data_IF_384188637630
#
_entry.id   IF_384188637630
#
_cell.length_a   1.000
_cell.length_b   1.000
_cell.length_c   1.000
_cell.angle_alpha   90.00
_cell.angle_beta   90.00
_cell.angle_gamma   90.00
#
_symmetry.space_group_name_H-M   'P 1'
#
loop_
_entity.id
_entity.type
_entity.pdbx_description
1 polymer ?
#
# COMPACT_ATOMS: atom_id res chain seq x y z
N UNK A 1 17.43 1.35 15.99
CA UNK A 1 17.86 0.05 15.95
C UNK A 1 18.27 -0.54 14.76
N UNK A 2 17.35 -0.93 14.16
CA UNK A 2 17.56 -1.13 12.17
C UNK A 2 18.51 -1.31 11.61
N UNK A 3 19.30 -0.06 11.66
CA UNK A 3 20.38 0.52 10.65
C UNK A 3 21.25 -0.38 11.20
N UNK A 4 21.85 -0.57 12.48
CA UNK A 4 23.11 -1.24 13.40
C UNK A 4 22.57 -2.90 12.63
N UNK A 5 21.28 -3.63 12.44
CA UNK A 5 20.81 -4.90 12.07
C UNK A 5 21.47 -4.96 10.97
N UNK A 6 21.04 -3.89 10.23
CA UNK A 6 20.97 -3.65 8.86
C UNK A 6 22.77 -3.49 8.50
N UNK A 7 23.33 -3.01 9.03
CA UNK A 7 24.63 -3.14 8.96
C UNK A 7 25.47 -4.13 9.56
N UNK A 8 25.06 -4.71 10.64
CA UNK A 8 25.31 -6.27 10.33
C UNK A 8 24.89 -7.57 9.88
N UNK A 9 24.33 -7.25 9.34
CA UNK A 9 23.84 -8.04 8.00
C UNK A 9 24.69 -7.89 6.87
N UNK A 10 24.86 -6.60 6.38
CA UNK A 10 25.85 -6.09 5.51
C UNK A 10 27.19 -6.47 5.93
N UNK A 11 27.21 -6.44 6.94
CA UNK A 11 29.16 -7.52 7.20
C UNK A 11 29.37 -8.80 7.19
N UNK A 12 28.18 -9.66 7.49
CA UNK A 12 27.93 -10.95 7.35
C UNK A 12 28.60 -11.62 6.45
N UNK A 13 27.87 -11.15 4.87
CA UNK A 13 28.18 -11.81 3.90
C UNK A 13 27.95 -10.93 2.68
N UNK A 14 27.88 -11.51 1.36
CA UNK A 14 28.00 -10.80 0.26
C UNK A 14 26.39 -10.94 0.21
N UNK A 15 25.98 -11.36 0.15
CA UNK A 15 24.49 -12.12 0.52
C UNK A 15 23.60 -11.36 1.08
N UNK A 16 23.90 -11.11 2.50
CA UNK A 16 23.68 -10.47 3.69
C UNK A 16 23.45 -8.94 3.11
N UNK A 17 24.64 -8.21 2.67
CA UNK A 17 25.02 -6.92 2.06
C UNK A 17 23.78 -6.48 0.98
N UNK A 18 23.33 -7.43 -0.12
CA UNK A 18 22.55 -7.27 -1.00
C UNK A 18 20.87 -7.43 -0.46
N UNK A 19 20.72 -8.20 0.37
CA UNK A 19 19.88 -8.23 1.68
C UNK A 19 19.09 -6.95 2.31
N UNK A 20 20.43 -5.73 2.76
CA UNK A 20 20.55 -5.25 3.50
C UNK A 20 20.55 -4.16 2.46
N UNK A 21 21.11 -4.03 1.14
CA UNK A 21 20.67 -3.00 0.71
C UNK A 21 19.49 -3.00 -0.14
N UNK A 22 18.76 -4.08 -0.76
CA UNK A 22 17.61 -4.00 -0.47
C UNK A 22 16.09 -3.31 0.30
N UNK A 23 16.85 -3.65 1.55
CA UNK A 23 15.99 -3.21 2.70
C UNK A 23 16.39 -1.91 2.64
N UNK A 24 16.98 -1.61 2.51
CA UNK A 24 17.87 0.23 2.92
C UNK A 24 17.51 0.91 1.71
N UNK A 25 17.04 0.67 0.60
CA UNK A 25 16.47 0.68 -0.72
C UNK A 25 14.81 0.93 -0.91
N UNK A 26 14.31 0.07 -0.12
CA UNK A 26 12.98 -0.21 -0.37
C UNK A 26 12.23 0.33 1.06
N UNK A 27 12.79 0.11 2.30
CA UNK A 27 11.56 0.03 3.58
C UNK A 27 11.80 0.86 4.33
N UNK A 28 13.29 1.55 3.95
CA UNK A 28 13.50 2.88 4.45
C UNK A 28 13.07 4.52 4.22
N UNK A 29 12.89 5.40 4.85
CA UNK A 29 12.33 6.58 4.58
C UNK A 29 13.45 7.39 4.50
N UNK A 30 13.98 7.56 2.76
CA UNK A 30 15.29 8.68 2.33
C UNK A 30 14.59 9.73 2.29
N UNK A 31 15.23 10.78 3.50
CA UNK A 31 15.50 11.63 3.71
C UNK A 31 16.28 12.61 2.42
N UNK A 32 16.05 12.82 1.21
CA UNK A 32 16.55 13.14 0.27
C UNK A 32 16.31 14.75 0.24
N UNK A 33 17.38 15.85 0.80
CA UNK A 33 17.84 16.81 0.97
C UNK A 33 17.90 17.20 -0.82
N UNK A 34 16.71 18.18 -1.13
CA UNK A 34 16.98 18.56 -2.51
C UNK A 34 17.77 19.68 -2.93
N UNK A 35 18.59 18.70 -3.05
CA UNK A 35 19.97 19.63 -3.89
C UNK A 35 19.28 19.66 -5.71
N UNK A 36 18.57 21.27 -6.12
CA UNK A 36 17.80 21.89 -6.66
C UNK A 36 19.00 21.86 -8.41
N UNK A 37 19.31 20.96 -9.52
CA UNK A 37 20.00 21.29 -10.32
C UNK A 37 19.50 22.83 -10.80
N UNK A 38 20.46 23.70 -10.90
CA UNK A 38 20.17 24.74 -11.43
C UNK A 38 20.24 25.24 -13.04
N UNK A 39 18.63 25.40 -13.47
CA UNK A 39 19.06 25.93 -14.94
C UNK A 39 20.32 26.82 -15.84
N UNK A 40 20.68 25.84 -16.67
CA UNK A 40 21.48 27.07 -17.66
C UNK A 40 20.74 27.43 -18.90
N UNK A 41 20.15 28.96 -18.52
CA UNK A 41 19.58 29.74 -19.65
C UNK A 41 20.01 29.64 -20.87
N UNK A 42 19.14 29.10 -21.53
CA UNK A 42 19.62 28.61 -23.30
C UNK A 42 18.11 29.83 -23.20
N UNK A 43 17.75 30.94 -24.64
CA UNK A 43 17.18 31.81 -24.55
C UNK A 43 16.53 32.07 -26.06
N UNK A 44 16.00 30.90 -26.22
CA UNK A 44 15.33 31.54 -27.79
C UNK A 44 13.88 32.03 -27.74
N UNK A 45 13.47 32.14 -28.91
CA UNK A 45 11.81 33.17 -28.48
C UNK A 45 10.64 32.47 -29.68
N UNK A 46 9.71 32.66 -28.61
CA UNK A 46 8.32 32.70 -28.99
C UNK A 46 8.76 32.16 -30.69
N UNK A 47 7.04 31.06 -30.45
CA UNK A 47 5.81 31.39 -30.81
C UNK A 47 4.75 31.14 -30.42
N UNK A 48 3.13 31.29 -30.18
CA UNK A 48 1.72 31.01 -30.02
C UNK A 48 1.07 29.86 -30.22
N UNK A 49 1.20 28.86 -29.88
CA UNK A 49 -0.25 27.52 -30.16
C UNK A 49 -0.89 27.56 -28.56
N UNK A 50 -2.14 26.81 -28.83
CA UNK A 50 -2.84 26.76 -27.91
C UNK A 50 -2.38 26.10 -26.63
N UNK A 51 -2.92 26.38 -25.45
CA UNK A 51 -3.16 26.14 -24.23
C UNK A 51 -4.23 25.27 -23.92
N UNK A 52 -3.69 23.57 -23.97
CA UNK A 52 -4.12 22.60 -23.43
C UNK A 52 -3.74 22.82 -21.70
N UNK A 53 -4.81 22.44 -21.30
CA UNK A 53 -4.87 22.14 -19.53
C UNK A 53 -3.72 21.35 -19.30
N UNK A 54 -2.75 21.69 -18.06
CA UNK A 54 -1.48 20.30 -17.66
C UNK A 54 -2.34 19.27 -17.12
N UNK A 55 -1.96 18.34 -17.06
CA UNK A 55 -2.00 17.21 -16.28
C UNK A 55 -3.31 16.57 -17.05
N UNK A 56 -2.99 15.87 -18.43
CA UNK A 56 -4.08 14.80 -18.58
C UNK A 56 -3.64 13.56 -18.44
N UNK A 57 -4.36 12.88 -17.40
CA UNK A 57 -4.10 10.92 -17.16
C UNK A 57 -4.34 10.80 -18.94
N UNK A 58 -3.35 10.70 -19.75
CA UNK A 58 -3.77 10.56 -20.87
C UNK A 58 -3.33 8.70 -21.68
N UNK A 59 -3.54 7.84 -20.37
CA UNK A 59 -3.52 6.54 -20.43
C UNK A 59 -4.87 5.88 -20.05
N UNK A 60 -5.79 6.70 -20.03
CA UNK A 60 -7.23 5.92 -19.51
C UNK A 60 -7.80 4.94 -21.05
N UNK A 61 -7.51 3.87 -21.02
CA UNK A 61 -8.01 3.12 -22.15
C UNK A 61 -9.70 2.93 -22.55
N UNK A 62 -9.89 3.69 -23.35
CA UNK A 62 -11.22 4.14 -24.12
C UNK A 62 -12.18 2.33 -23.52
N UNK A 63 -13.08 2.77 -22.75
CA UNK A 63 -14.11 1.34 -22.61
C UNK A 63 -14.23 0.52 -23.45
N UNK A 64 -13.52 -0.89 -23.73
CA UNK A 64 -14.12 -1.82 -24.38
C UNK A 64 -15.25 -2.72 -24.44
N UNK A 65 -15.86 -2.25 -23.44
CA UNK A 65 -17.33 -2.80 -22.71
C UNK A 65 -18.14 -2.04 -22.47
N UNK A 66 -18.75 -1.28 -23.87
CA UNK A 66 -20.08 -0.44 -24.11
C UNK A 66 -21.33 -1.70 -24.12
N UNK A 67 -21.58 -2.27 -22.65
CA UNK A 67 -22.62 -3.54 -22.88
C UNK A 67 -23.59 -2.52 -21.54
N UNK A 68 -24.67 -1.85 -21.95
CA UNK A 68 -25.57 -1.48 -21.18
C UNK A 68 -26.35 -3.17 -20.79
N UNK A 69 -25.81 -3.33 -19.36
CA UNK A 69 -26.26 -4.32 -18.97
C UNK A 69 -27.56 -3.98 -18.59
N UNK A 70 -28.81 -4.78 -19.25
CA UNK A 70 -30.23 -4.50 -18.85
C UNK A 70 -30.20 -6.03 -17.31
N UNK A 71 -30.47 -5.72 -16.28
CA UNK A 71 -30.88 -6.28 -15.54
C UNK A 71 -30.84 -7.74 -15.34
N UNK A 72 -31.87 -8.46 -16.39
CA UNK A 72 -32.33 -10.15 -16.66
C UNK A 72 -31.02 -10.56 -17.04
N UNK A 73 -29.78 -10.11 -17.63
CA UNK A 73 -28.74 -10.26 -18.01
C UNK A 73 -27.32 -10.63 -17.43
N UNK A 74 -27.43 -10.33 -16.13
CA UNK A 74 -26.44 -10.42 -14.88
C UNK A 74 -25.87 -11.42 -14.57
N UNK A 75 -24.75 -11.77 -14.89
CA UNK A 75 -23.85 -13.00 -14.60
C UNK A 75 -24.20 -13.49 -12.90
N UNK A 76 -23.84 -14.91 -12.38
CA UNK A 76 -23.75 -15.16 -11.48
C UNK A 76 -22.67 -14.57 -10.90
N UNK A 77 -21.68 -13.98 -10.87
CA UNK A 77 -20.29 -13.52 -10.46
C UNK A 77 -19.96 -12.44 -10.83
N UNK A 78 -20.17 -11.16 -11.79
CA UNK A 78 -20.59 -10.46 -12.23
C UNK A 78 -19.57 -10.58 -13.79
N UNK A 79 -19.34 -11.99 -14.00
CA UNK A 79 -18.42 -12.00 -14.93
C UNK A 79 -18.82 -13.31 -16.17
N UNK A 80 -19.07 -13.34 -17.53
CA UNK A 80 -19.78 -14.44 -18.12
C UNK A 80 -18.60 -15.34 -18.49
N UNK A 81 -18.60 -16.64 -17.75
CA UNK A 81 -17.63 -17.56 -18.34
C UNK A 81 -18.43 -19.21 -18.38
N UNK A 82 -18.11 -19.81 -19.10
CA UNK A 82 -18.46 -20.78 -19.47
C UNK A 82 -18.05 -22.39 -18.37
N UNK A 83 -17.02 -21.99 -17.00
CA UNK A 83 -17.63 -22.72 -15.90
C UNK A 83 -17.82 -22.19 -14.55
N UNK A 84 -19.02 -21.83 -14.45
CA UNK A 84 -19.66 -21.08 -13.34
C UNK A 84 -19.92 -22.44 -12.18
N UNK A 85 -20.28 -23.47 -12.64
CA UNK A 85 -20.10 -24.58 -11.09
C UNK A 85 -18.98 -24.51 -10.46
N UNK A 86 -18.03 -24.57 -11.28
CA UNK A 86 -16.83 -24.94 -10.97
C UNK A 86 -15.93 -23.60 -10.10
N UNK A 87 -16.10 -22.68 -10.68
CA UNK A 87 -15.81 -21.20 -9.85
C UNK A 87 -16.86 -20.90 -8.57
N UNK A 88 -18.13 -21.58 -8.61
CA UNK A 88 -18.98 -21.41 -7.54
C UNK A 88 -18.18 -22.27 -6.90
N UNK A 89 -17.54 -23.03 -6.66
CA UNK A 89 -16.74 -24.12 -5.64
C UNK A 89 -15.97 -23.26 -5.17
N UNK A 90 -14.72 -23.12 -5.95
CA UNK A 90 -13.55 -22.41 -5.23
C UNK A 90 -13.69 -21.23 -4.39
N UNK A 91 -15.18 -20.57 -4.82
CA UNK A 91 -15.72 -19.46 -3.60
C UNK A 91 -16.43 -19.76 -2.44
N UNK A 92 -16.69 -20.96 -2.36
CA UNK A 92 -16.92 -21.38 -1.00
C UNK A 92 -15.26 -21.36 0.27
N UNK A 93 -14.24 -20.89 -0.44
CA UNK A 93 -13.57 -20.79 0.76
C UNK A 93 -13.23 -19.06 0.59
N UNK A 94 -14.09 -18.17 -0.19
CA UNK A 94 -13.37 -16.39 -0.14
C UNK A 94 -13.39 -15.93 1.41
N UNK A 95 -13.86 -16.65 2.54
CA UNK A 95 -13.78 -16.02 4.13
C UNK A 95 -12.77 -16.97 4.37
N UNK A 96 -11.86 -18.13 3.91
CA UNK A 96 -10.64 -18.78 3.92
C UNK A 96 -9.23 -17.57 3.35
N UNK A 97 -8.52 -17.98 4.76
CA UNK A 97 -6.82 -18.03 4.11
C UNK A 97 -6.34 -18.93 3.70
N UNK A 98 -5.78 -18.53 2.20
CA UNK A 98 -5.06 -20.03 1.12
C UNK A 98 -6.30 -20.04 -0.03
N UNK A 99 -7.12 -19.43 -0.38
CA UNK A 99 -8.38 -19.84 -1.09
C UNK A 99 -7.04 -19.68 -2.68
N UNK A 100 -7.35 -20.63 -3.49
CA UNK A 100 -6.37 -20.70 -4.78
C UNK A 100 -6.97 -19.93 -5.97
N UNK A 101 -6.51 -18.40 -5.85
CA UNK A 101 -6.81 -17.36 -6.95
C UNK A 101 -6.31 -17.45 -8.06
N UNK A 102 -5.32 -18.28 -8.26
CA UNK A 102 -4.40 -18.70 -9.82
C UNK A 102 -6.09 -19.56 -10.76
N UNK A 103 -6.63 -20.32 -9.77
CA UNK A 103 -7.55 -21.46 -10.33
C UNK A 103 -9.07 -20.46 -10.30
N UNK A 104 -9.19 -19.27 -9.89
CA UNK A 104 -10.02 -18.16 -10.02
C UNK A 104 -9.74 -17.41 -11.23
N UNK A 105 -8.34 -17.15 -11.32
CA UNK A 105 -8.60 -16.41 -12.55
C UNK A 105 -8.60 -17.47 -13.69
N UNK A 106 -8.20 -18.61 -14.06
CA UNK A 106 -8.79 -19.41 -14.84
C UNK A 106 -9.86 -19.96 -15.07
N UNK A 107 -10.81 -19.90 -14.18
CA UNK A 107 -12.19 -20.29 -13.87
C UNK A 107 -12.77 -18.76 -14.48
N UNK A 108 -12.49 -17.65 -14.09
CA UNK A 108 -13.39 -16.57 -14.30
C UNK A 108 -12.81 -15.91 -15.33
N UNK A 109 -11.82 -16.62 -16.50
CA UNK A 109 -11.75 -15.99 -17.76
C UNK A 109 -10.32 -14.68 -18.31
N UNK A 110 -9.69 -15.35 -16.89
CA UNK A 110 -8.73 -13.56 -16.70
C UNK A 110 -9.22 -12.35 -15.77
N UNK A 111 -10.47 -12.82 -15.43
CA UNK A 111 -10.87 -11.76 -14.36
C UNK A 111 -11.42 -11.77 -12.39
N UNK A 112 -10.14 -12.37 -12.20
CA UNK A 112 -10.27 -12.36 -10.46
C UNK A 112 -10.66 -11.65 -10.00
N UNK A 113 -10.18 -10.23 -10.02
CA UNK A 113 -10.62 -8.94 -9.40
C UNK A 113 -11.87 -8.53 -9.64
N UNK A 114 -12.63 -8.71 -10.50
CA UNK A 114 -13.95 -8.45 -10.88
C UNK A 114 -15.19 -9.76 -9.93
N UNK A 115 -14.29 -10.78 -9.94
CA UNK A 115 -15.15 -12.24 -9.54
C UNK A 115 -14.60 -11.93 -7.59
N UNK A 116 -13.52 -11.63 -7.29
CA UNK A 116 -13.13 -10.80 -6.13
C UNK A 116 -14.33 -10.24 -5.57
N UNK A 117 -14.32 -8.98 -5.82
CA UNK A 117 -14.98 -7.74 -5.16
C UNK A 117 -16.36 -8.10 -5.53
N UNK A 118 -17.08 -8.83 -6.68
CA UNK A 118 -17.82 -8.92 -6.72
C UNK A 118 -18.69 -10.12 -5.74
N UNK A 119 -17.88 -10.80 -5.44
CA UNK A 119 -18.28 -12.02 -3.79
C UNK A 119 -18.36 -11.35 -2.97
N UNK A 120 -17.63 -10.56 -2.76
CA UNK A 120 -16.89 -10.43 -1.22
C UNK A 120 -18.05 -8.84 -0.63
N UNK A 121 -18.92 -7.84 -2.42
CA UNK A 121 -19.19 -7.19 -1.89
C UNK A 121 -21.24 -7.29 -1.88
N UNK A 122 -21.10 -8.95 -2.45
CA UNK A 122 -22.70 -9.41 -2.03
C UNK A 122 -22.46 -9.98 -0.48
N UNK A 123 -21.31 -11.08 -0.59
CA UNK A 123 -21.43 -11.39 0.76
C UNK A 123 -21.54 -10.45 2.07
N UNK A 124 -20.82 -9.21 2.40
CA UNK A 124 -21.00 -8.41 3.25
C UNK A 124 -22.00 -7.10 2.62
N UNK A 125 -22.63 -7.85 1.99
CA UNK A 125 -24.20 -6.75 1.66
C UNK A 125 -24.08 -5.49 1.10
N UNK A 126 -22.84 -4.70 0.78
CA UNK A 126 -22.26 -3.66 1.08
C UNK A 126 -23.25 -2.90 -0.53
N UNK A 127 -23.51 -3.76 -1.68
CA UNK A 127 -24.03 -3.23 -2.54
C UNK A 127 -25.44 -2.69 -2.17
N UNK A 128 -26.50 -3.40 -1.48
CA UNK A 128 -27.68 -3.00 -0.46
C UNK A 128 -27.54 -2.14 0.06
N UNK A 129 -26.37 -1.92 1.00
CA UNK A 129 -26.46 -0.54 2.33
C UNK A 129 -26.06 0.17 0.87
N UNK A 130 -24.98 0.38 0.40
CA UNK A 130 -24.66 1.65 -0.15
C UNK A 130 -25.44 2.17 -1.24
N UNK A 131 -26.21 1.27 -1.73
CA UNK A 131 -27.47 1.44 -2.59
C UNK A 131 -26.65 1.51 -4.26
N UNK A 132 -25.84 0.60 -4.12
CA UNK A 132 -24.72 0.37 -5.47
C UNK A 132 -25.46 -0.29 -6.52
N UNK A 133 -25.90 0.56 -7.78
CA UNK A 133 -26.25 -0.06 -9.16
C UNK A 133 -25.22 -1.28 -9.36
N UNK A 134 -26.04 -2.49 -10.21
CA UNK A 134 -25.09 -3.60 -9.96
C UNK A 134 -24.46 -3.71 -11.62
N UNK A 135 -24.80 -2.95 -12.27
CA UNK A 135 -24.62 -2.59 -13.50
C UNK A 135 -23.49 -1.16 -13.66
N UNK A 136 -23.64 -0.41 -12.92
CA UNK A 136 -22.65 0.42 -12.81
C UNK A 136 -21.75 -0.39 -11.83
N UNK A 137 -21.56 -1.32 -10.88
CA UNK A 137 -20.26 -1.75 -10.09
C UNK A 137 -19.67 -2.27 -11.19
N UNK A 138 -20.11 -3.50 -12.15
CA UNK A 138 -19.43 -4.60 -12.68
C UNK A 138 -18.66 -3.35 -13.96
N UNK A 139 -19.21 -2.48 -14.16
CA UNK A 139 -18.81 -1.71 -15.70
C UNK A 139 -17.58 -0.67 -14.79
N UNK A 140 -17.50 -0.40 -13.39
CA UNK A 140 -16.17 -0.01 -12.89
C UNK A 140 -15.26 -1.22 -12.22
N UNK A 141 -15.37 -2.55 -12.43
CA UNK A 141 -15.17 -3.53 -12.06
C UNK A 141 -14.01 -4.10 -13.22
N UNK A 142 -14.85 -4.24 -14.39
CA UNK A 142 -14.40 -4.40 -15.64
C UNK A 142 -13.32 -3.53 -15.87
N UNK A 143 -14.13 -2.04 -15.77
CA UNK A 143 -12.45 -1.35 -16.17
C UNK A 143 -11.60 -0.75 -15.27
N UNK A 144 -11.71 -0.80 -14.07
CA UNK A 144 -10.19 -1.29 -13.02
C UNK A 144 -9.86 -2.16 -13.63
N UNK A 145 -10.10 -3.42 -13.66
CA UNK A 145 -9.80 -4.64 -14.02
C UNK A 145 -8.74 -3.96 -15.83
N UNK A 146 -8.87 -3.84 -16.47
CA UNK A 146 -8.35 -3.29 -17.61
C UNK A 146 -7.57 -2.68 -17.66
N UNK A 147 -7.37 -1.76 -16.56
CA UNK A 147 -5.83 -0.87 -16.41
C UNK A 147 -5.29 -1.59 -15.36
N UNK A 148 -5.22 -2.64 -14.55
CA UNK A 148 -4.37 -3.41 -14.45
C UNK A 148 -3.16 -4.26 -15.44
N UNK A 149 -1.86 -4.22 -15.72
CA UNK A 149 -0.94 -4.81 -17.07
C UNK A 149 -1.13 -5.72 -17.09
N UNK A 150 -1.61 -6.99 -18.03
CA UNK A 150 -0.93 -8.05 -18.26
C UNK A 150 0.25 -8.97 -18.41
N UNK A 151 0.81 -7.66 -19.04
CA UNK A 151 2.15 -8.13 -19.18
C UNK A 151 2.96 -7.96 -17.96
N UNK A 152 2.36 -7.33 -17.17
CA UNK A 152 3.58 -7.34 -15.65
C UNK A 152 3.51 -8.31 -14.44
N UNK A 153 4.63 -9.52 -14.61
CA UNK A 153 4.13 -10.46 -13.87
C UNK A 153 4.02 -10.20 -12.51
N UNK A 154 3.84 -9.47 -11.30
CA UNK A 154 3.48 -9.56 -10.50
C UNK A 154 2.35 -8.55 -9.82
N UNK A 155 2.63 -7.18 -9.70
CA UNK A 155 1.11 -5.96 -9.79
C UNK A 155 0.13 -6.32 -10.55
N UNK A 156 -0.62 -6.70 -10.96
CA UNK A 156 -1.54 -6.93 -11.86
C UNK A 156 -2.78 -7.72 -11.26
N UNK A 157 -3.47 -7.44 -11.66
CA UNK A 157 -4.85 -7.94 -11.58
C UNK A 157 -5.10 -9.10 -10.80
N UNK A 158 -4.36 -10.27 -11.02
CA UNK A 158 -3.90 -11.10 -9.88
C UNK A 158 -3.74 -11.09 -8.32
N UNK A 159 -2.36 -9.99 -8.80
CA UNK A 159 -2.22 -9.49 -6.94
C UNK A 159 -2.92 -8.46 -6.86
N UNK A 160 -3.98 -7.33 -7.18
CA UNK A 160 -5.12 -6.50 -6.61
C UNK A 160 -5.92 -8.07 -6.15
N UNK A 161 -6.45 -8.66 -6.81
CA UNK A 161 -7.39 -9.30 -6.66
C UNK A 161 -6.85 -10.61 -4.80
N UNK A 162 -5.41 -11.05 -4.67
CA UNK A 162 -4.90 -11.66 -3.84
C UNK A 162 -5.71 -10.67 -2.51
N UNK A 163 -4.76 -9.44 -2.69
CA UNK A 163 -5.10 -8.81 -0.83
C UNK A 163 -6.60 -8.10 -1.41
N UNK A 164 -7.00 -8.12 -1.72
CA UNK A 164 -8.43 -7.66 -1.50
C UNK A 164 -9.33 -8.58 -1.03
N UNK A 165 -8.97 -10.03 -1.33
CA UNK A 165 -9.92 -11.30 -0.63
C UNK A 165 -8.80 -11.57 1.23
N UNK A 166 -7.45 -11.36 0.72
CA UNK A 166 -6.66 -11.18 1.99
C UNK A 166 -7.36 -10.50 2.93
N UNK A 167 -7.56 -9.04 2.85
CA UNK A 167 -8.05 -8.03 3.24
C UNK A 167 -9.79 -8.18 3.63
N UNK A 168 -10.52 -9.03 3.09
CA UNK A 168 -11.68 -9.56 3.40
C UNK A 168 -11.58 -10.62 4.49
N UNK A 169 -10.51 -11.27 4.12
CA UNK A 169 -10.18 -12.38 5.40
C UNK A 169 -9.83 -11.70 6.82
N UNK A 170 -8.75 -10.86 6.71
CA UNK A 170 -8.41 -9.99 7.96
C UNK A 170 -9.27 -9.29 8.15
N UNK A 171 -10.77 -8.70 7.35
CA UNK A 171 -11.52 -8.18 8.29
C UNK A 171 -12.73 -8.40 8.87
N UNK A 172 -12.55 -9.99 8.87
CA UNK A 172 -13.41 -10.85 9.54
C UNK A 172 -12.36 -11.77 10.71
N UNK A 173 -11.57 -11.15 11.39
CA UNK A 173 -10.94 -11.98 12.14
C UNK A 173 -12.16 -11.46 13.44
N UNK A 174 -11.83 -12.51 14.38
CA UNK A 174 -12.94 -12.20 15.86
C UNK A 174 -12.49 -10.90 17.14
N UNK A 175 -11.40 -10.76 16.71
CA UNK A 175 -10.78 -9.91 17.49
C UNK A 175 -11.11 -8.38 17.01
N UNK A 176 -11.40 -8.16 15.60
CA UNK A 176 -11.73 -7.24 15.55
C UNK A 176 -13.78 -7.09 14.82
N UNK A 177 -14.35 -8.09 15.66
CA UNK A 177 -15.40 -7.90 15.73
C UNK A 177 -16.13 -6.76 15.50
N UNK A 178 -17.56 -6.18 15.01
CA UNK A 178 -18.02 -5.05 15.58
C UNK A 178 -16.64 -3.62 15.59
N UNK A 179 -15.55 -3.91 15.56
CA UNK A 179 -14.75 -3.15 15.71
C UNK A 179 -14.68 -1.65 14.22
N UNK A 180 -14.78 -2.25 12.99
CA UNK A 180 -15.10 -1.24 11.86
C UNK A 180 -16.74 -0.79 11.47
N UNK A 181 -16.96 0.24 11.46
CA UNK A 181 -18.12 0.15 10.38
C UNK A 181 -18.17 -0.13 9.08
N UNK A 182 -19.22 -0.22 8.06
CA UNK A 182 -19.61 -0.28 6.73
C UNK A 182 -18.69 0.24 5.98
N UNK A 183 -18.05 1.81 6.45
CA UNK A 183 -17.84 2.61 6.00
C UNK A 183 -16.05 2.09 5.72
N UNK A 184 -15.65 1.87 6.65
CA UNK A 184 -14.09 1.47 7.04
C UNK A 184 -13.56 0.05 6.36
N UNK A 185 -14.60 -0.63 6.27
CA UNK A 185 -14.93 -1.81 5.65
C UNK A 185 -14.67 -1.60 4.20
N UNK A 186 -15.91 -0.91 3.60
CA UNK A 186 -15.63 -0.28 1.92
C UNK A 186 -14.66 0.28 1.61
N UNK A 187 -14.10 1.22 2.60
CA UNK A 187 -12.75 1.62 2.58
C UNK A 187 -11.33 1.23 2.11
N UNK A 188 -11.25 -0.09 2.86
CA UNK A 188 -10.53 -0.65 3.45
C UNK A 188 -10.55 -2.37 1.84
N UNK A 189 -11.69 -2.48 1.35
CA UNK A 189 -11.61 -3.22 0.32
C UNK A 189 -11.26 -3.09 -0.67
N UNK A 190 -11.94 -1.54 -1.12
CA UNK A 190 -11.85 -0.58 -2.41
C UNK A 190 -10.30 -0.07 -2.30
N UNK A 191 -9.82 0.25 -1.28
CA UNK A 191 -8.39 0.50 -1.25
C UNK A 191 -7.51 -1.15 -1.76
N UNK A 192 -7.28 -1.54 -1.57
CA UNK A 192 -7.09 -3.21 -1.51
C UNK A 192 -7.04 -3.40 -3.09
N UNK A 193 -8.79 -3.27 -3.86
CA UNK A 193 -8.60 -3.06 -5.05
C UNK A 193 -8.30 -2.14 -5.84
N UNK A 194 -7.90 -0.96 -5.75
CA UNK A 194 -6.99 -0.12 -6.74
C UNK A 194 -5.71 0.09 -6.36
N UNK A 195 -4.79 -0.40 -4.80
CA UNK A 195 -3.64 -0.23 -4.52
C UNK A 195 -2.66 0.31 -5.91
N UNK A 196 -2.39 -1.20 -6.83
CA UNK A 196 -1.23 -1.41 -7.98
C UNK A 196 -1.97 -1.04 -8.96
N UNK A 197 -3.41 -0.11 -9.18
CA UNK A 197 -3.90 0.37 -10.33
C UNK A 197 -3.09 0.81 -11.54
N UNK A 198 -2.71 0.65 -12.48
CA UNK A 198 -1.92 1.28 -13.57
C UNK A 198 0.13 1.15 -12.96
N UNK A 199 -0.18 0.05 -12.63
CA UNK A 199 1.67 0.07 -11.93
C UNK A 199 2.38 -1.01 -13.11
N UNK A 200 3.36 -0.21 -13.74
CA UNK A 200 4.22 -0.06 -15.06
C UNK A 200 5.20 -0.97 -14.61
N UNK A 201 5.23 -2.06 -13.56
CA UNK A 201 6.01 -3.10 -13.15
C UNK A 201 7.92 -3.01 -12.99
N UNK A 202 7.65 -1.45 -12.46
CA UNK A 202 9.49 -1.01 -12.15
C UNK A 202 8.70 -0.06 -10.65
N UNK A 203 9.42 0.18 -9.80
CA UNK A 203 9.40 0.59 -8.53
C UNK A 203 9.71 2.10 -8.61
N UNK A 204 8.86 2.83 -7.98
CA UNK A 204 9.32 4.07 -7.58
C UNK A 204 10.59 5.20 -7.70
N UNK A 205 11.85 4.05 -7.45
CA UNK A 205 13.63 4.56 -7.48
C UNK A 205 13.22 4.98 -8.97
N UNK A 206 13.10 3.54 -9.82
CA UNK A 206 13.42 3.22 -10.82
C UNK A 206 13.32 4.39 -11.99
N UNK A 207 11.35 5.22 -11.50
CA UNK A 207 10.40 6.17 -12.13
C UNK A 207 11.64 7.62 -12.06
N UNK A 208 11.75 7.87 -10.56
CA UNK A 208 12.72 8.65 -10.02
C UNK A 208 13.98 8.85 -10.91
N UNK A 209 15.05 7.80 -10.81
CA UNK A 209 16.22 8.13 -11.09
C UNK A 209 16.31 8.17 -13.25
N UNK A 210 15.06 7.87 -13.68
CA UNK A 210 15.21 8.12 -14.84
C UNK A 210 14.20 9.45 -15.81
N UNK A 211 13.78 10.07 -14.32
CA UNK A 211 12.78 11.74 -14.52
C UNK A 211 12.00 11.17 -15.41
N UNK A 212 10.68 9.95 -15.05
CA UNK A 212 9.31 10.06 -15.52
C UNK A 212 8.74 10.74 -15.87
N UNK A 213 8.02 10.77 -16.78
CA UNK A 213 6.67 12.01 -15.84
C UNK A 213 5.73 11.39 -14.66
N UNK A 214 5.86 10.39 -14.12
CA UNK A 214 4.49 9.94 -13.17
C UNK A 214 5.92 10.66 -11.79
N UNK A 215 7.27 10.26 -11.67
CA UNK A 215 8.26 10.95 -10.82
C UNK A 215 8.31 12.74 -10.70
N UNK A 216 8.01 13.58 -12.23
CA UNK A 216 7.79 14.53 -12.30
C UNK A 216 6.34 15.16 -11.84
N UNK A 217 5.73 14.13 -11.68
CA UNK A 217 4.14 15.35 -11.75
C UNK A 217 3.91 14.58 -10.23
N UNK A 218 4.69 13.70 -9.19
CA UNK A 218 4.51 13.69 -8.05
C UNK A 218 5.51 14.09 -7.29
N UNK A 219 6.30 14.37 -8.03
CA UNK A 219 7.88 15.28 -7.17
C UNK A 219 8.41 14.19 -6.62
N UNK A 220 8.21 13.26 -6.57
CA UNK A 220 9.35 11.91 -6.17
C UNK A 220 8.96 10.99 -4.45
N UNK A 221 8.17 12.16 -3.65
CA UNK A 221 7.13 11.12 -3.17
C UNK A 221 6.63 10.46 -3.30
N UNK A 222 6.37 8.93 -3.20
CA UNK A 222 5.25 7.72 -2.68
C UNK A 222 4.72 7.94 -4.47
N UNK A 223 5.27 8.08 -5.90
CA UNK A 223 4.76 8.27 -6.84
C UNK A 223 3.98 7.66 -7.56
N UNK A 224 4.05 6.11 -7.21
CA UNK A 224 3.21 5.03 -7.52
C UNK A 224 1.62 5.42 -6.85
N UNK A 225 1.88 5.09 -5.59
CA UNK A 225 1.06 4.98 -4.80
C UNK A 225 -0.12 6.43 -4.82
N UNK A 226 0.62 7.62 -5.21
CA UNK A 226 -0.78 8.49 -5.54
C UNK A 226 -1.03 8.65 -6.98
N UNK A 227 0.13 7.60 -7.86
CA UNK A 227 -0.54 7.76 -9.15
C UNK A 227 -1.81 6.51 -9.13
N UNK A 228 -1.67 5.66 -8.46
CA UNK A 228 -2.98 4.93 -8.16
C UNK A 228 -3.94 5.26 -7.64
N UNK A 229 -3.64 5.69 -6.46
CA UNK A 229 -5.37 6.78 -6.10
C UNK A 229 -5.24 7.68 -7.04
N UNK A 230 -5.09 8.14 -8.13
CA UNK A 230 -5.56 9.41 -9.09
C UNK A 230 -6.12 8.75 -9.78
N UNK A 231 -5.70 7.56 -10.42
CA UNK A 231 -6.25 6.33 -11.02
C UNK A 231 -7.32 5.51 -11.11
N UNK A 232 -7.72 5.03 -9.95
CA UNK A 232 -8.76 4.12 -9.48
C UNK A 232 -9.77 5.21 -9.11
N UNK A 233 -9.70 6.38 -8.39
CA UNK A 233 -10.73 7.66 -8.28
C UNK A 233 -11.21 8.37 -9.42
N UNK A 234 -10.14 8.51 -10.90
CA UNK A 234 -10.23 8.72 -11.87
C UNK A 234 -11.13 8.37 -12.46
N UNK A 235 -11.22 6.47 -12.53
CA UNK A 235 -12.42 5.87 -13.43
C UNK A 235 -13.13 5.77 -13.23
N UNK A 236 -14.00 6.62 -11.69
CA UNK A 236 -15.08 6.44 -11.13
C UNK A 236 -16.31 7.65 -12.21
N UNK A 237 -15.25 8.21 -12.63
CA UNK A 237 -15.85 9.45 -13.78
C UNK A 237 -16.01 9.10 -15.08
N UNK A 238 -15.60 7.65 -15.28
CA UNK A 238 -15.59 7.41 -16.79
C UNK A 238 -17.56 7.11 -16.86
N UNK A 239 -18.06 6.68 -18.32
CA UNK A 239 -19.60 6.13 -18.04
C UNK A 239 -19.47 4.99 -17.25
N UNK A 240 -20.87 5.38 -16.70
CA UNK A 240 -21.57 4.33 -15.20
C UNK A 240 -20.59 3.68 -14.50
N UNK A 241 -19.41 4.24 -14.52
CA UNK A 241 -18.52 4.16 -13.55
C UNK A 241 -18.45 4.44 -12.01
N UNK A 242 -19.43 5.56 -11.38
CA UNK A 242 -19.43 5.76 -10.38
C UNK A 242 -20.29 4.87 -9.14
N UNK A 243 -19.54 3.78 -8.46
CA UNK A 243 -20.38 3.13 -7.84
C UNK A 243 -20.46 3.55 -6.46
N UNK A 244 -19.88 5.11 -6.34
CA UNK A 244 -20.08 6.10 -4.82
C UNK A 244 -21.32 7.04 -4.91
N UNK A 245 -21.77 7.00 -5.99
CA UNK A 245 -23.04 8.29 -6.38
C UNK A 245 -23.97 8.08 -5.33
N UNK A 246 -24.38 7.41 -4.78
CA UNK A 246 -25.30 7.47 -3.59
C UNK A 246 -24.82 7.38 -2.34
N UNK A 247 -23.80 7.54 -1.39
CA UNK A 247 -23.49 7.76 -0.59
C UNK A 247 -23.59 9.72 -0.85
N UNK A 248 -23.69 9.77 1.12
CA UNK A 248 -23.86 11.36 1.45
C UNK A 248 -22.22 12.40 1.04
N UNK A 249 -22.35 13.00 1.22
CA UNK A 249 -20.97 13.93 1.13
C UNK A 249 -20.14 13.66 1.98
N UNK A 250 -20.51 13.47 3.28
CA UNK A 250 -19.92 13.21 4.32
C UNK A 250 -19.04 12.02 4.22
N UNK A 251 -19.52 11.07 4.07
CA UNK A 251 -19.54 9.69 3.35
C UNK A 251 -18.06 9.56 2.44
N UNK A 252 -18.66 10.20 1.08
CA UNK A 252 -18.11 10.37 0.53
C UNK A 252 -16.55 10.98 0.46
N UNK A 253 -16.40 11.61 1.98
CA UNK A 253 -15.43 12.74 2.42
C UNK A 253 -14.15 12.04 2.79
N UNK A 254 -14.96 11.18 4.31
CA UNK A 254 -15.11 10.15 4.82
C UNK A 254 -13.85 9.07 4.25
N UNK A 255 -14.83 8.22 3.40
CA UNK A 255 -13.96 7.16 2.46
C UNK A 255 -12.97 7.64 1.65
N UNK A 256 -12.94 9.00 1.18
CA UNK A 256 -12.06 9.51 0.22
C UNK A 256 -10.41 9.70 1.14
N UNK A 257 -11.08 10.11 2.29
CA UNK A 257 -9.86 10.36 3.30
C UNK A 257 -9.18 8.54 3.75
N UNK A 258 -9.76 7.84 4.13
CA UNK A 258 -9.09 6.57 4.35
C UNK A 258 -8.90 5.98 3.39
N UNK A 259 -9.50 6.09 2.36
CA UNK A 259 -8.74 5.21 0.96
C UNK A 259 -7.71 5.86 0.36
N UNK A 260 -7.23 6.95 0.76
CA UNK A 260 -6.07 7.98 0.61
C UNK A 260 -4.74 7.22 1.42
N UNK A 261 -5.47 7.83 2.88
CA UNK A 261 -4.56 7.23 3.63
C UNK A 261 -3.94 5.47 3.70
N UNK A 262 -4.84 4.76 3.51
CA UNK A 262 -4.11 2.90 3.28
C UNK A 262 -3.80 2.66 1.72
N UNK A 263 -4.31 3.40 0.51
CA UNK A 263 -3.17 3.31 -0.17
C UNK A 263 -1.52 3.80 -0.12
N UNK A 264 -1.49 5.20 0.62
CA UNK A 264 -0.33 5.88 0.91
C UNK A 264 0.29 4.95 1.80
N UNK A 265 -0.20 4.41 2.78
CA UNK A 265 0.44 3.32 3.60
C UNK A 265 0.80 1.74 2.97
N UNK A 266 1.01 1.52 2.21
CA UNK A 266 1.46 0.36 0.63
C UNK A 266 2.82 1.05 0.12
N UNK A 267 3.43 2.28 0.18
CA UNK A 267 4.77 2.94 -0.19
C UNK A 267 5.91 2.04 0.79
N UNK A 268 6.25 1.29 0.73
CA UNK A 268 6.87 0.40 1.74
C UNK A 268 8.15 1.00 2.13
N UNK A 269 8.00 2.46 1.89
CA UNK A 269 9.14 2.80 2.83
C UNK A 269 8.67 3.56 4.10
N UNK A 270 7.71 3.67 3.98
CA UNK A 270 6.77 4.11 5.08
C UNK A 270 6.48 2.32 6.17
N UNK A 271 6.82 1.04 5.64
CA UNK A 271 6.54 0.39 6.62
C UNK A 271 7.49 0.19 7.88
N UNK A 272 8.24 0.79 7.91
CA UNK A 272 8.91 0.58 9.35
C UNK A 272 8.74 1.68 10.60
N UNK A 273 7.49 2.97 9.95
CA UNK A 273 6.78 3.67 10.60
C UNK A 273 5.59 2.75 11.32
N UNK A 274 4.94 2.45 10.26
CA UNK A 274 3.50 1.69 10.68
C UNK A 274 4.13 0.28 11.24
N UNK A 275 5.36 -0.24 11.99
CA UNK A 275 5.65 -1.09 12.20
C UNK A 275 5.36 -0.84 13.83
N UNK A 276 6.30 1.05 13.88
CA UNK A 276 6.63 1.11 15.15
C UNK A 276 4.84 1.43 15.87
N UNK A 277 4.16 2.17 15.24
CA UNK A 277 2.42 2.62 15.87
C UNK A 277 2.03 1.00 16.08
N UNK A 278 2.10 0.03 14.91
CA UNK A 278 1.60 -1.18 15.67
C UNK A 278 1.97 -1.74 16.89
N UNK A 279 3.26 -1.72 16.82
CA UNK A 279 3.61 -2.24 17.73
C UNK A 279 3.43 -1.45 19.23
N UNK A 280 3.55 -0.08 19.16
CA UNK A 280 2.80 0.45 19.86
C UNK A 280 1.28 0.65 20.36
N UNK A 281 0.74 0.51 19.58
CA UNK A 281 -0.76 -0.48 19.68
C UNK A 281 -0.84 -1.32 20.35
N UNK A 282 0.36 -2.70 20.10
CA UNK A 282 0.25 -3.69 20.86
C UNK A 282 0.32 -3.45 22.38
N UNK A 283 1.62 -2.69 22.61
CA UNK A 283 2.35 -2.64 23.81
C UNK A 283 0.97 -1.93 24.90
N UNK A 284 0.03 -0.59 24.56
CA UNK A 284 -1.01 0.13 24.84
C UNK A 284 -2.17 -0.86 24.90
N UNK A 285 -2.48 -1.81 24.15
CA UNK A 285 -3.49 -2.99 24.50
C UNK A 285 -2.42 -3.74 25.61
N UNK A 286 -1.59 -3.92 25.90
CA UNK A 286 -1.15 -4.96 26.64
C UNK A 286 -0.55 -4.13 28.05
N UNK A 287 -1.72 -3.08 28.48
CA UNK A 287 -1.41 -3.05 30.02
C UNK A 287 -2.44 -3.54 31.04
N UNK A 288 -1.72 -5.16 30.89
CA UNK A 288 -1.57 -5.97 31.60
C UNK A 288 -0.61 -7.26 31.34
N UNK A 289 0.60 -7.32 32.63
CA UNK A 289 1.38 -7.96 31.90
C UNK A 289 2.36 -8.20 31.01
N UNK A 290 3.75 -8.14 31.36
CA UNK A 290 4.38 -7.15 30.24
C UNK A 290 5.41 -8.53 29.80
N UNK A 291 5.71 -8.44 28.19
CA UNK A 291 7.13 -9.12 27.85
C UNK A 291 7.84 -8.78 27.09
N UNK A 292 9.13 -8.54 26.75
CA UNK A 292 9.75 -7.64 25.71
C UNK A 292 10.63 -8.74 24.79
N UNK A 293 10.16 -8.36 23.28
CA UNK A 293 10.70 -9.09 22.64
C UNK A 293 12.01 -8.90 22.51
N UNK A 294 12.95 -10.26 22.06
CA UNK A 294 14.41 -10.33 21.56
C UNK A 294 14.19 -10.99 20.26
N UNK A 295 15.19 -10.22 19.46
CA UNK A 295 15.42 -10.53 17.80
C UNK A 295 16.93 -11.29 17.68
N UNK A 296 16.81 -12.77 17.64
CA UNK A 296 17.98 -13.35 17.12
C UNK A 296 18.18 -13.40 15.37
N UNK A 297 19.73 -13.08 15.14
CA UNK A 297 20.34 -13.04 14.00
C UNK A 297 20.14 -14.31 13.01
N UNK A 298 19.39 -13.84 11.76
CA UNK A 298 19.92 -15.10 11.09
C UNK A 298 20.09 -14.41 9.23
N UNK A 299 21.01 -14.92 8.17
CA UNK A 299 21.32 -14.46 7.17
C UNK A 299 21.07 -15.32 6.27
N UNK A 300 21.42 -14.69 5.15
CA UNK A 300 21.46 -15.87 3.25
C UNK A 300 19.77 -16.25 2.76
N UNK A 301 19.52 -15.19 2.02
CA UNK A 301 18.94 -14.90 0.69
C UNK A 301 17.95 -14.20 1.12
N UNK A 302 17.35 -13.74 -0.31
CA UNK A 302 16.30 -12.32 -0.62
C UNK A 302 14.72 -13.04 0.45
N UNK A 303 14.75 -13.96 -0.14
CA UNK A 303 13.07 -14.83 0.51
C UNK A 303 13.24 -14.94 1.97
N UNK A 304 14.22 -15.91 2.43
CA UNK A 304 14.33 -15.71 4.29
C UNK A 304 14.46 -14.88 4.99
N UNK A 305 15.44 -13.85 4.24
CA UNK A 305 15.63 -12.71 4.88
C UNK A 305 14.32 -11.64 4.56
N UNK A 306 13.52 -11.44 3.55
CA UNK A 306 12.74 -10.56 3.60
C UNK A 306 11.37 -11.32 4.64
N UNK A 307 11.42 -12.94 4.86
CA UNK A 307 10.62 -13.18 5.77
C UNK A 307 10.97 -12.61 7.35
N UNK A 308 12.11 -13.40 7.33
CA UNK A 308 12.91 -12.74 9.23
C UNK A 308 12.68 -11.15 9.36
N UNK A 309 13.21 -10.21 8.23
CA UNK A 309 13.53 -8.92 8.55
C UNK A 309 12.44 -8.16 8.65
N UNK A 310 10.90 -8.73 7.66
CA UNK A 310 9.94 -8.07 7.22
C UNK A 310 8.77 -8.27 7.16
N UNK A 311 8.87 -9.45 6.76
CA UNK A 311 7.14 -10.85 7.30
C UNK A 311 6.60 -10.68 8.51
N UNK A 312 7.92 -11.37 9.13
CA UNK A 312 7.85 -12.23 10.35
C UNK A 312 7.66 -11.16 11.55
N UNK A 313 8.29 -10.54 11.62
CA UNK A 313 8.12 -9.16 12.35
C UNK A 313 6.67 -8.43 12.31
N UNK A 314 6.00 -7.87 11.20
CA UNK A 314 4.57 -7.76 11.03
C UNK A 314 3.63 -8.33 11.84
N UNK A 315 3.78 -9.51 10.85
CA UNK A 315 2.62 -10.87 11.11
C UNK A 315 3.09 -11.36 12.91
N UNK A 316 3.93 -11.29 13.43
CA UNK A 316 4.19 -11.49 14.80
C UNK A 316 3.48 -10.45 15.72
N UNK A 317 3.74 -9.10 15.18
CA UNK A 317 2.84 -7.79 15.95
C UNK A 317 1.57 -8.17 15.54
N UNK A 318 0.87 -8.38 14.69
CA UNK A 318 -0.38 -8.45 14.29
C UNK A 318 -0.97 -9.81 14.99
N UNK A 319 -0.41 -10.89 14.96
CA UNK A 319 -1.24 -11.74 15.58
C UNK A 319 -0.63 -12.31 17.12
N UNK A 320 0.22 -10.56 17.68
CA UNK A 320 -0.14 -10.46 19.22
C UNK A 320 -1.20 -9.25 18.96
N UNK A 321 -1.42 -8.49 18.10
CA UNK A 321 -2.69 -7.63 18.24
C UNK A 321 -3.88 -8.49 18.66
N UNK A 322 -4.09 -9.16 17.68
CA UNK A 322 -5.69 -10.27 17.30
C UNK A 322 -5.42 -11.35 18.01
N UNK A 323 -5.04 -11.66 18.99
CA UNK A 323 -4.45 -12.93 19.66
C UNK A 323 -6.05 -13.47 19.81
N UNK A 324 -6.30 -14.81 19.66
CA UNK A 324 -5.64 -15.77 19.13
C UNK A 324 -5.81 -16.04 17.52
N UNK A 325 -6.39 -15.47 16.61
CA UNK A 325 -6.81 -15.38 15.46
C UNK A 325 -6.08 -16.19 14.34
N UNK A 326 -4.72 -15.13 14.39
CA UNK A 326 -3.70 -14.95 13.28
C UNK A 326 -2.71 -16.57 13.39
N UNK A 327 -2.66 -17.16 14.58
CA UNK A 327 -1.39 -18.45 14.98
C UNK A 327 -1.59 -19.19 13.59
N UNK A 328 -2.35 -19.57 13.10
CA UNK A 328 -2.27 -20.72 11.89
C UNK A 328 -1.23 -19.90 10.92
N UNK A 329 -2.01 -18.45 10.47
CA UNK A 329 -0.95 -18.03 9.75
C UNK A 329 0.41 -17.73 10.16
N UNK A 330 0.63 -17.35 11.11
CA UNK A 330 2.52 -17.66 11.91
C UNK A 330 2.70 -19.10 11.55
N UNK A 331 2.25 -19.96 11.81
CA UNK A 331 2.65 -21.34 11.95
C UNK A 331 2.89 -21.98 9.74
N UNK A 332 2.42 -21.17 9.12
CA UNK A 332 1.95 -20.83 7.94
C UNK A 332 3.57 -20.49 7.19
N UNK A 333 3.89 -19.23 7.70
CA UNK A 333 4.68 -18.10 7.76
C UNK A 333 6.06 -18.80 8.25
N UNK A 334 6.47 -19.44 9.14
CA UNK A 334 7.30 -20.11 9.65
C UNK A 334 7.64 -21.67 8.70
N UNK A 335 6.57 -23.05 8.62
CA UNK A 335 6.81 -23.73 7.42
C UNK A 335 7.63 -23.59 6.40
N UNK A 336 6.90 -22.24 5.56
CA UNK A 336 7.59 -22.10 4.59
C UNK A 336 8.97 -21.38 4.50
N UNK A 337 9.16 -20.41 5.85
CA UNK A 337 10.50 -19.91 5.48
C UNK A 337 11.71 -21.30 5.83
N UNK A 338 11.21 -22.23 7.22
CA UNK A 338 11.93 -23.60 7.17
C UNK A 338 12.43 -23.97 5.81
N UNK A 339 10.87 -24.29 4.58
CA UNK A 339 10.85 -24.77 3.72
C UNK A 339 11.64 -24.17 2.58
N UNK A 340 11.90 -22.64 2.34
CA UNK A 340 12.96 -21.79 1.69
C UNK A 340 14.19 -21.85 2.11
N UNK A 341 15.02 -21.87 3.42
CA UNK A 341 16.01 -22.14 4.40
C UNK A 341 16.48 -23.78 3.54
N UNK A 342 15.45 -24.99 3.61
CA UNK A 342 15.48 -26.44 3.52
C UNK A 342 15.92 -26.50 1.51
N UNK A 343 16.13 -25.22 0.85
CA UNK A 343 15.97 -25.24 -0.63
C UNK A 343 17.61 -24.63 -0.89
N UNK A 344 17.96 -24.05 0.12
CA UNK A 344 18.94 -23.90 0.11
C UNK A 344 20.64 -24.55 0.23
N UNK A 345 21.31 -24.84 -1.50
CA UNK A 345 21.95 -25.56 -1.94
C UNK A 345 23.95 -25.47 -0.75
N UNK A 346 23.83 -26.39 0.29
CA UNK A 346 24.66 -25.84 1.66
C UNK A 346 26.02 -25.71 0.34
N UNK A 347 27.20 -25.06 0.80
CA UNK A 347 28.08 -25.02 0.05
C UNK A 347 28.94 -26.15 0.56
N UNK A 348 29.32 -26.65 -0.88
CA UNK A 348 30.32 -27.87 -0.43
C UNK A 348 31.54 -27.36 0.63
N UNK A 349 31.70 -27.11 1.98
CA UNK A 349 32.83 -27.28 2.58
C UNK A 349 33.75 -27.89 2.13
N UNK A 350 35.11 -27.36 1.82
CA UNK A 350 36.63 -28.12 1.91
C UNK A 350 36.58 -28.86 2.47
N UNK A 351 36.76 -30.33 2.01
CA UNK A 351 37.15 -31.79 2.60
C UNK A 351 38.84 -31.30 3.26
N UNK A 352 38.51 -31.03 4.60
CA UNK A 352 40.35 -31.18 5.11
C UNK A 352 40.91 -32.15 5.04
N UNK A 353 42.00 -32.20 4.21
CA UNK A 353 42.84 -33.49 3.69
C UNK A 353 43.82 -33.39 4.26
N UNK A 354 43.56 -34.51 5.38
CA UNK A 354 44.16 -35.47 5.92
C UNK A 354 45.37 -36.25 4.50
N UNK A 355 46.95 -35.32 5.41
CA UNK A 355 47.88 -35.62 4.72
C UNK A 355 49.10 -36.95 5.05
N UNK A 356 48.15 -37.91 4.46
CA UNK A 356 48.42 -39.34 4.79
C UNK A 356 49.63 -39.37 3.42
N UNK A 357 50.75 -40.42 3.36
CA UNK A 357 52.06 -40.74 2.72
C UNK A 357 51.93 -41.35 1.30
N UNK A 358 52.08 -41.19 0.47
CA UNK A 358 52.45 -41.62 -0.87
C UNK A 358 51.98 -43.42 -0.93
N UNK A 359 51.46 -43.22 -2.24
CA UNK A 359 52.16 -44.46 -3.31
C UNK A 359 51.54 -44.42 -4.47
N UNK A 360 51.61 -44.49 -5.52
CA UNK A 360 51.27 -44.79 -7.10
C UNK A 360 50.08 -44.52 -7.44
N UNK A 361 50.13 -43.70 -8.27
CA UNK A 361 49.72 -43.87 -9.92
C UNK A 361 48.41 -44.71 -10.69
N UNK A 362 48.11 -44.77 -11.46
CA UNK A 362 47.05 -43.47 -11.95
C UNK A 362 45.65 -44.02 -12.23
N UNK A 363 44.72 -43.89 -13.33
CA UNK A 363 44.54 -42.74 -13.92
C UNK A 363 42.91 -41.66 -14.00
N UNK A 364 42.60 -40.88 -15.10
CA UNK A 364 41.16 -40.46 -15.34
C UNK A 364 41.45 -38.91 -15.50
N UNK A 365 41.17 -38.38 -16.71
CA UNK A 365 40.76 -37.10 -17.18
C UNK A 365 40.29 -36.39 -16.12
N UNK A 366 40.79 -35.00 -15.85
CA UNK A 366 40.18 -33.72 -15.42
C UNK A 366 40.37 -32.52 -16.75
N UNK A 367 39.61 -31.75 -17.45
CA UNK A 367 39.57 -30.94 -18.21
C UNK A 367 40.04 -29.69 -16.81
N UNK A 368 41.05 -29.23 -17.15
CA UNK A 368 41.44 -27.33 -16.41
C UNK A 368 40.93 -26.44 -17.24
N UNK A 369 39.80 -25.85 -16.51
CA UNK A 369 39.64 -24.39 -16.60
C UNK A 369 40.45 -23.61 -16.26
N UNK A 370 41.43 -23.04 -17.86
CA UNK A 370 42.11 -22.02 -17.50
C UNK A 370 41.63 -20.53 -17.02
N UNK A 371 41.89 -19.92 -16.44
CA UNK A 371 40.75 -18.42 -15.80
C UNK A 371 42.12 -17.28 -16.06
N UNK A 372 42.37 -16.97 -17.36
CA UNK A 372 43.38 -15.51 -17.48
C UNK A 372 42.63 -14.61 -16.61
N UNK A 373 43.62 -14.16 -15.70
CA UNK A 373 43.17 -13.16 -15.35
C UNK A 373 44.05 -11.92 -15.96
N UNK A 374 43.59 -11.03 -16.93
CA UNK A 374 44.11 -9.89 -17.44
C UNK A 374 44.64 -8.91 -16.38
N UNK A 375 45.99 -8.58 -15.76
CA UNK A 375 46.55 -7.49 -15.11
C UNK A 375 46.49 -6.19 -15.58
N UNK A 376 45.39 -5.05 -15.63
CA UNK A 376 45.11 -4.18 -16.13
C UNK A 376 46.46 -3.35 -15.56
N UNK A 377 47.69 -2.83 -16.07
CA UNK A 377 48.69 -1.81 -15.44
C UNK A 377 48.80 -0.65 -15.69
N UNK A 378 48.14 -0.24 -14.18
CA UNK A 378 48.10 1.51 -14.25
C UNK A 378 50.12 1.85 -14.21
N UNK A 379 50.34 2.91 -15.44
CA UNK A 379 51.77 3.15 -15.86
C UNK A 379 51.63 4.75 -15.09
N UNK A 380 52.88 4.62 -14.38
CA UNK A 380 53.39 5.96 -14.10
C UNK A 380 53.70 6.86 -14.66
N UNK A 381 53.32 7.88 -14.84
CA UNK A 381 54.05 9.06 -15.17
C UNK A 381 54.00 10.20 -14.44
N UNK A 382 55.25 10.29 -13.63
CA UNK A 382 55.24 11.96 -12.80
C UNK A 382 56.38 13.12 -14.08
N UNK A 383 55.49 14.07 -13.52
CA UNK A 383 56.21 14.97 -13.98
C UNK A 383 56.42 16.63 -13.13
N UNK A 384 57.61 16.78 -12.50
CA UNK A 384 57.64 18.03 -11.43
C UNK A 384 57.39 19.45 -12.42
N UNK A 385 56.47 20.37 -11.50
CA UNK A 385 57.34 21.28 -11.47
C UNK A 385 57.28 22.46 -10.35
N UNK A 386 58.25 22.41 -9.74
CA UNK A 386 57.93 23.14 -8.26
C UNK A 386 58.08 24.46 -8.04
N UNK A 387 57.57 24.81 -7.44
CA UNK A 387 58.09 26.61 -6.82
C UNK A 387 56.93 26.87 -5.24
N UNK A 388 57.45 26.85 -4.09
CA UNK A 388 56.55 26.80 -3.13
C UNK A 388 57.75 28.62 -2.34
N UNK A 389 57.86 28.92 -1.28
CA UNK A 389 56.57 29.91 -0.81
C UNK A 389 56.76 31.09 -0.68
N UNK A 390 55.85 32.08 -0.26
CA UNK A 390 56.21 33.13 0.85
C UNK A 390 55.20 32.89 1.82
N UNK A 391 55.04 34.03 2.78
CA UNK A 391 54.34 34.05 3.56
C UNK A 391 53.62 35.63 3.70
N UNK A 392 52.27 35.65 4.40
CA UNK A 392 52.35 36.98 4.14
C UNK A 392 50.30 37.66 5.00
N UNK A 393 50.12 37.45 6.66
CA UNK A 393 49.68 38.41 6.95
C UNK A 393 47.61 38.16 7.07
N UNK A 394 47.23 38.65 8.38
CA UNK A 394 46.18 38.92 8.48
C UNK A 394 45.78 40.11 8.62
N UNK A 395 44.45 40.59 8.08
CA UNK A 395 43.64 41.70 8.30
C UNK A 395 42.29 42.23 8.21
N UNK A 396 41.52 42.32 9.18
CA UNK A 396 40.30 42.31 9.97
C UNK A 396 39.10 43.36 8.78
N UNK A 397 38.12 42.91 8.82
CA UNK A 397 36.68 44.05 8.92
C UNK A 397 35.69 42.89 7.85
N UNK A 398 34.32 43.45 7.77
CA UNK A 398 33.58 44.10 9.22
C UNK A 398 31.86 44.44 8.82
N UNK A 399 31.37 44.27 9.65
CA UNK A 399 30.00 44.17 9.94
C UNK A 399 28.86 43.92 8.92
N UNK A 400 27.39 43.37 8.73
CA UNK A 400 26.37 43.77 10.45
C UNK A 400 25.52 42.99 9.97
N UNK A 401 24.93 42.37 10.95
CA UNK A 401 23.35 41.93 11.02
C UNK A 401 22.62 41.36 10.12
N UNK A 402 21.65 40.29 10.63
CA UNK A 402 20.98 40.53 12.00
C UNK A 402 20.00 39.00 11.83
N UNK A 403 20.50 38.07 12.77
CA UNK A 403 19.75 37.09 13.42
C UNK A 403 18.73 37.52 14.06
N UNK A 404 17.62 36.99 13.69
CA UNK A 404 16.27 37.07 14.99
C UNK A 404 15.62 36.11 15.76
N UNK A 405 16.42 35.00 16.63
CA UNK A 405 15.51 34.31 17.39
C UNK A 405 14.02 34.66 17.95
N UNK A 406 13.42 33.90 18.42
CA UNK A 406 12.05 33.86 18.95
C UNK A 406 12.00 32.51 19.86
N UNK A 407 11.71 33.03 21.37
CA UNK A 407 12.24 31.77 22.31
C UNK A 407 10.70 31.24 22.51
N UNK A 408 10.77 29.79 22.95
CA UNK A 408 9.58 28.78 23.06
C UNK A 408 9.34 29.04 24.94
N UNK A 409 8.01 29.54 24.86
CA UNK A 409 7.55 29.56 26.62
C UNK A 409 6.26 28.84 26.85
N UNK A 410 6.35 27.56 27.78
CA UNK A 410 4.90 27.11 27.70
C UNK A 410 4.53 27.63 28.97
N UNK A 411 3.22 27.58 29.36
CA UNK A 411 2.58 27.64 30.32
C UNK A 411 0.74 27.26 30.36
N UNK A 412 -0.06 26.05 30.59
CA UNK A 412 -0.78 25.50 30.74
C UNK A 412 -1.84 26.12 31.93
N UNK A 413 -3.12 26.73 31.22
CA UNK A 413 -3.93 26.93 32.00
C UNK A 413 -5.42 26.30 31.32
N UNK A 414 -6.56 25.55 32.03
CA UNK A 414 -7.40 24.95 31.72
C UNK A 414 -8.93 25.98 31.99
N UNK A 415 -9.69 26.44 30.88
CA UNK A 415 -10.91 27.04 30.95
C UNK A 415 -12.01 26.06 30.16
N UNK A 416 -13.19 25.75 30.89
CA UNK A 416 -14.57 25.12 30.69
C UNK A 416 -15.24 25.66 29.80
N UNK A 417 -15.86 25.15 28.30
CA UNK A 417 -17.44 25.84 27.77
C UNK A 417 -18.34 25.33 27.75
N UNK A 418 -18.98 26.47 28.55
CA UNK A 418 -20.17 26.73 29.11
C UNK A 418 -20.89 27.36 28.40
N UNK A 419 -22.61 26.74 28.17
CA UNK A 419 -23.59 27.32 26.89
C UNK A 419 -23.91 29.23 27.09
N UNK A 420 -24.08 29.35 25.89
CA UNK A 420 -24.45 31.13 25.61
C UNK A 420 -25.23 31.70 24.97
N UNK A 421 -26.32 31.76 25.09
CA UNK A 421 -27.50 32.17 24.44
C UNK A 421 -27.39 33.67 23.37
N UNK A 422 -27.06 33.57 22.08
CA UNK A 422 -27.16 34.42 21.37
C UNK A 422 -28.66 35.47 20.95
N UNK A 423 -29.21 35.77 21.82
CA UNK A 423 -30.52 36.42 21.58
C UNK A 423 -30.52 37.76 20.91
N UNK A 424 -30.87 38.12 19.44
CA UNK A 424 -30.98 39.32 18.98
C UNK A 424 -32.49 39.44 18.71
N UNK A 425 -32.69 40.79 19.04
CA UNK A 425 -34.26 41.73 19.05
C UNK A 425 -34.76 41.97 17.32
N UNK A 426 -36.05 41.76 17.43
CA UNK A 426 -36.54 42.59 16.29
C UNK A 426 -38.21 43.32 17.19
N UNK A 427 -38.42 43.96 16.93
CA UNK A 427 -39.43 44.52 17.81
C UNK A 427 -41.20 44.08 17.34
N UNK A 428 -42.50 44.16 18.07
CA UNK A 428 -44.10 43.96 17.91
C UNK A 428 -44.41 44.97 17.01
N UNK A 429 -45.77 44.36 17.00
CA UNK A 429 -47.23 44.93 16.92
C UNK A 429 -47.98 44.48 15.54
N UNK A 430 -48.99 44.54 14.94
CA UNK A 430 -49.91 44.47 16.27
C UNK A 430 -51.40 43.84 15.79
N UNK A 431 -51.80 42.85 17.36
CA UNK A 431 -52.88 42.26 17.24
C UNK A 431 -54.07 42.66 15.95
N UNK A 432 -55.50 41.42 16.20
CA UNK A 432 -56.30 41.93 16.60
C UNK A 432 -57.24 40.15 16.15
N UNK A 433 -58.25 39.96 17.13
CA UNK A 433 -59.10 39.38 17.68
C UNK A 433 -60.22 38.31 16.90
N UNK A 434 -60.53 37.30 17.21
CA UNK A 434 -61.59 36.80 16.15
C UNK A 434 -61.90 34.91 17.12
N UNK A 435 -63.09 35.14 17.68
CA UNK A 435 -63.44 33.70 18.31
C UNK A 435 -63.90 32.45 17.46
N UNK A 436 -64.38 31.27 17.89
CA UNK A 436 -65.16 30.17 17.15
C UNK A 436 -65.13 29.43 18.13
N UNK A 437 -66.57 28.93 18.77
CA UNK A 437 -66.50 27.75 19.26
C UNK A 437 -67.46 26.38 18.23
N UNK A 438 -66.90 25.05 19.26
CA UNK A 438 -67.69 23.76 18.80
C UNK A 438 -67.11 22.66 19.10
N UNK A 439 -67.04 21.86 19.84
CA UNK A 439 -68.39 20.97 20.30
C UNK A 439 -68.58 19.72 18.76
N UNK A 440 -69.03 18.82 18.64
CA UNK A 440 -69.40 17.77 19.97
C UNK A 440 -68.65 16.47 19.69
N UNK A 441 -68.88 15.17 20.58
CA UNK A 441 -69.39 13.97 20.87
C UNK A 441 -69.58 13.26 19.43
N UNK A 442 -69.33 12.22 19.21
CA UNK A 442 -68.91 10.51 19.89
C UNK A 442 -69.44 9.16 18.59
N UNK A 443 -68.96 8.13 19.15
CA UNK A 443 -68.97 6.85 20.15
C UNK A 443 -67.97 5.68 19.83
N UNK A 444 -67.33 5.08 19.95
CA UNK A 444 -67.66 3.63 20.94
C UNK A 444 -68.49 2.90 19.71
N UNK A 445 -68.71 1.48 19.94
CA UNK A 445 -68.27 0.49 20.29
C UNK A 445 -67.66 -1.00 20.07
N UNK A 446 -67.14 -1.76 20.42
CA UNK A 446 -66.82 -3.10 21.02
C UNK A 446 -67.73 -4.29 19.56
N UNK A 447 -67.50 -5.52 19.52
CA UNK A 447 -66.27 -6.31 20.32
C UNK A 447 -67.00 -7.87 20.03
N UNK A 448 -66.59 -9.04 19.22
CA UNK A 448 -67.32 -10.24 19.73
C UNK A 448 -65.87 -11.21 19.33
N UNK A 449 -66.01 -12.43 19.89
CA UNK A 449 -65.34 -13.59 19.51
C UNK A 449 -65.92 -14.71 18.57
N UNK A 450 -65.34 -15.83 17.90
CA UNK A 450 -65.51 -17.67 18.76
C UNK A 450 -65.08 -18.21 17.20
N UNK A 451 -63.69 -18.64 17.22
CA UNK A 451 -63.56 -19.99 17.33
C UNK A 451 -62.48 -20.60 17.91
#
# INVERSE_FOLDING_TARGET
MLNRELSHLSEMSRSGNQVSEFISSTFLDKQHDVEMPCPQMQKERTDKKSAKPMCQISSVKKLQHSTSLTNSNIPRFGVKTGTEDKLAKELEDVDKWGLNLFKVTELSGNRPLTVMMYTIFQERDLLKTYKIPLDTFITYLMTLEDHYHGDVAYHNNIHAADVTQSTHVLLSTPALEAVFTDLEILAAIFASAIHDVDHPGVSNQFLISTNSELALMYNDPSVLENHHLAMGFKLLQEENCDIFQNLTRKQHQSLRKMVIDIVLATDMSKHMNLLADLKTMVETKKVTSSGVLLLDNYDDRIQVGFIDYIVHPLWETWADLVHPDAQDILYTLQDNREWYQSTIPQSLSPTLYKSDHSSSRPPGDKFQFELTLEEDEETDTEKDSVSQPEEGQEEENSCDSKSTEIPLNEQVEEEEEEEGEGRRRVPSMAEVEGEGEGKEEGEEEQRATDT
#
